data_IF_732574414940
#
_entry.id   IF_732574414940
#
_cell.length_a   1.000
_cell.length_b   1.000
_cell.length_c   1.000
_cell.angle_alpha   90.00
_cell.angle_beta   90.00
_cell.angle_gamma   90.00
#
_symmetry.space_group_name_H-M   'P 1'
#
loop_
_entity.id
_entity.type
_entity.pdbx_description
1 polymer ?
#
# COMPACT_ATOMS: atom_id res chain seq x y z
N UNK A 1 66.59 -3.88 11.71
CA UNK A 1 65.79 -2.42 11.66
C UNK A 1 64.47 -3.25 11.48
N UNK A 2 64.00 -3.93 12.31
CA UNK A 2 62.49 -5.33 11.71
C UNK A 2 61.65 -5.20 12.61
N UNK A 3 61.60 -4.20 13.56
CA UNK A 3 60.50 -4.14 14.24
C UNK A 3 58.97 -3.23 14.61
N UNK A 4 59.39 -1.88 13.62
CA UNK A 4 58.49 -0.76 13.46
C UNK A 4 57.15 -1.30 12.43
N UNK A 5 57.11 -2.32 11.90
CA UNK A 5 56.47 -1.97 10.70
C UNK A 5 54.85 -3.07 11.27
N UNK A 6 55.17 -3.60 12.15
CA UNK A 6 53.85 -4.60 12.80
C UNK A 6 52.94 -4.08 13.74
N UNK A 7 53.61 -3.11 14.09
CA UNK A 7 52.62 -2.15 15.39
C UNK A 7 51.54 -1.48 14.00
N UNK A 8 51.61 -0.81 13.30
CA UNK A 8 50.94 0.02 12.26
C UNK A 8 49.48 -0.82 11.44
N UNK A 9 49.66 -1.61 11.87
CA UNK A 9 48.62 -2.79 10.57
C UNK A 9 47.22 -3.25 11.45
N UNK A 10 47.44 -3.23 12.87
CA UNK A 10 46.73 -3.61 14.09
C UNK A 10 45.60 -2.44 14.26
N UNK A 11 46.01 -1.09 14.35
CA UNK A 11 45.29 -0.04 15.08
C UNK A 11 43.69 0.12 14.06
N UNK A 12 43.70 -0.43 12.63
CA UNK A 12 42.74 -0.28 11.46
C UNK A 12 41.68 -0.41 11.64
N UNK A 13 41.59 -1.50 12.57
CA UNK A 13 40.14 -2.69 12.47
C UNK A 13 39.25 -2.44 13.28
N UNK A 14 38.74 -1.79 13.88
CA UNK A 14 38.02 -1.68 14.91
C UNK A 14 37.31 -0.10 15.16
N UNK A 15 36.43 0.35 14.28
CA UNK A 15 35.89 1.67 14.25
C UNK A 15 34.37 1.75 12.94
N UNK A 16 33.51 0.60 12.74
CA UNK A 16 32.79 0.77 12.00
C UNK A 16 31.53 0.31 13.06
N UNK A 17 31.04 1.89 13.47
CA UNK A 17 30.34 1.89 14.33
C UNK A 17 29.15 1.81 13.52
N UNK A 18 28.08 1.15 14.68
CA UNK A 18 26.64 0.65 14.41
C UNK A 18 26.13 1.43 13.46
N UNK A 19 25.77 0.82 12.11
CA UNK A 19 24.62 0.86 11.56
C UNK A 19 22.73 0.74 12.32
N UNK A 20 23.16 1.79 13.05
CA UNK A 20 21.55 2.02 13.60
C UNK A 20 20.64 1.43 12.38
N UNK A 21 20.28 0.51 12.18
CA UNK A 21 19.17 0.07 11.61
C UNK A 21 17.78 1.27 12.05
N UNK A 22 17.41 2.51 11.27
CA UNK A 22 16.76 3.76 11.76
C UNK A 22 15.50 2.18 11.09
N UNK A 23 14.63 1.52 11.66
CA UNK A 23 13.10 1.09 11.37
C UNK A 23 12.50 2.35 10.87
N UNK A 24 12.10 2.65 9.34
CA UNK A 24 11.21 3.13 9.26
C UNK A 24 9.60 3.05 9.98
N UNK A 25 9.48 3.90 10.95
CA UNK A 25 8.58 4.38 11.18
C UNK A 25 7.13 4.56 9.80
N UNK A 26 6.78 2.86 10.08
CA UNK A 26 5.26 3.31 8.29
C UNK A 26 4.59 4.42 9.02
N UNK A 27 4.84 6.11 7.78
CA UNK A 27 4.02 6.87 7.85
C UNK A 27 2.51 6.40 7.96
N UNK A 28 1.53 7.14 8.28
CA UNK A 28 0.19 6.76 8.30
C UNK A 28 -0.47 6.62 6.80
N UNK A 29 0.33 7.34 5.96
CA UNK A 29 0.07 7.07 4.92
C UNK A 29 0.31 5.39 3.87
N UNK A 30 1.24 4.57 4.38
CA UNK A 30 1.83 3.71 4.64
C UNK A 30 0.67 2.44 5.15
N UNK A 31 0.24 3.23 6.11
CA UNK A 31 -0.69 1.88 6.62
C UNK A 31 -2.00 2.10 6.01
N UNK A 32 -2.61 3.42 5.06
CA UNK A 32 -3.83 2.88 4.81
C UNK A 32 -4.33 2.11 3.62
N UNK A 33 -5.32 1.91 2.50
CA UNK A 33 -5.82 1.41 1.76
C UNK A 33 -6.73 1.84 1.28
N UNK A 34 -7.34 1.91 -0.04
CA UNK A 34 -7.63 2.93 -0.54
C UNK A 34 -9.31 2.24 -0.93
N UNK A 35 -10.38 2.57 -0.32
CA UNK A 35 -11.24 1.76 -1.08
C UNK A 35 -12.39 2.59 -1.35
N UNK A 36 -13.50 2.07 -1.89
CA UNK A 36 -14.62 2.70 -3.26
C UNK A 36 -15.66 2.64 -2.35
N UNK A 37 -16.91 3.08 -2.07
CA UNK A 37 -18.32 2.93 -2.08
C UNK A 37 -19.02 2.54 -3.26
N UNK A 38 -19.63 1.12 -2.80
CA UNK A 38 -20.06 0.28 -3.20
C UNK A 38 -21.67 1.11 -4.35
N UNK A 39 -22.22 2.48 -3.22
CA UNK A 39 -23.28 3.07 -3.88
C UNK A 39 -22.98 4.21 -4.66
N UNK A 40 -21.97 4.59 -4.13
CA UNK A 40 -21.92 6.02 -4.59
C UNK A 40 -20.46 6.21 -6.11
N UNK A 41 -19.57 5.13 -5.36
CA UNK A 41 -18.10 5.26 -6.22
C UNK A 41 -17.27 6.16 -5.46
N UNK A 42 -17.40 7.08 -4.49
CA UNK A 42 -16.54 7.73 -4.44
C UNK A 42 -15.33 7.05 -3.58
N UNK A 43 -14.14 7.41 -3.43
CA UNK A 43 -13.19 6.96 -3.06
C UNK A 43 -12.78 7.45 -1.79
N UNK A 44 -12.02 6.37 -0.72
CA UNK A 44 -11.61 6.85 0.69
C UNK A 44 -10.05 6.52 1.35
N UNK A 45 -8.82 7.09 1.46
CA UNK A 45 -8.28 6.31 2.20
C UNK A 45 -8.60 6.07 3.85
N UNK A 46 -8.54 4.64 3.80
CA UNK A 46 -8.73 4.25 5.34
C UNK A 46 -7.71 3.28 5.84
N UNK A 47 -7.60 3.08 6.74
CA UNK A 47 -6.76 2.55 8.04
C UNK A 47 -6.54 1.00 7.36
N UNK A 48 -5.78 0.21 7.33
CA UNK A 48 -5.72 -1.67 6.12
C UNK A 48 -5.87 -2.15 7.73
N UNK A 49 -5.96 -1.66 8.86
CA UNK A 49 -6.53 -2.64 10.00
C UNK A 49 -8.18 -2.41 10.34
N UNK A 50 -8.83 -1.51 9.58
CA UNK A 50 -10.61 -1.38 9.57
C UNK A 50 -11.06 -3.30 8.72
N UNK A 51 -11.87 -3.30 9.38
CA UNK A 51 -12.15 -4.68 8.93
C UNK A 51 -13.27 -4.36 7.22
N UNK A 52 -13.00 -5.24 6.39
CA UNK A 52 -14.18 -4.62 5.50
C UNK A 52 -15.39 -5.77 5.07
N UNK A 53 -16.41 -5.12 4.75
CA UNK A 53 -16.72 -3.48 4.28
C UNK A 53 -16.86 -2.40 5.86
N UNK A 54 -16.35 -1.95 5.49
CA UNK A 54 -16.03 -0.50 6.27
C UNK A 54 -16.94 0.83 6.38
N UNK A 55 -17.14 1.39 7.16
CA UNK A 55 -17.93 2.68 7.80
C UNK A 55 -17.82 3.53 6.69
N UNK A 56 -18.66 4.11 5.79
CA UNK A 56 -18.15 5.36 4.87
C UNK A 56 -18.63 6.64 5.78
N UNK A 57 -17.67 6.99 6.17
CA UNK A 57 -17.57 8.47 7.06
C UNK A 57 -18.75 9.70 6.53
N UNK A 58 -19.18 9.82 5.22
CA UNK A 58 -20.14 10.63 5.23
C UNK A 58 -21.17 10.05 5.46
N UNK A 59 -21.81 8.75 5.48
CA UNK A 59 -23.23 8.02 5.40
C UNK A 59 -23.10 7.09 6.72
N UNK A 60 -22.49 7.05 7.42
CA UNK A 60 -22.75 6.45 8.40
C UNK A 60 -22.51 4.33 8.36
N UNK A 61 -22.63 4.09 7.00
CA UNK A 61 -23.06 2.92 6.13
C UNK A 61 -21.42 1.68 6.01
N UNK A 62 -21.96 0.70 6.52
CA UNK A 62 -20.82 -0.02 5.76
C UNK A 62 -20.46 -0.51 4.61
N UNK A 63 -20.37 -0.01 3.69
CA UNK A 63 -20.41 0.32 2.34
C UNK A 63 -19.06 0.68 1.64
N UNK A 64 -17.63 0.53 2.37
CA UNK A 64 -16.48 0.48 1.67
C UNK A 64 -15.81 -0.48 1.23
N UNK A 65 -15.85 -1.16 0.34
CA UNK A 65 -14.75 -2.13 -0.06
C UNK A 65 -13.59 -1.76 -1.07
N UNK A 66 -12.40 -2.67 -0.48
CA UNK A 66 -11.02 -2.79 -1.13
C UNK A 66 -11.24 -1.83 -2.52
N UNK A 67 -10.31 -0.76 -3.12
CA UNK A 67 -10.57 -0.56 -4.25
C UNK A 67 -8.90 -1.07 -5.25
N UNK A 68 -9.55 -1.36 -6.73
CA UNK A 68 -8.37 -1.51 -7.33
C UNK A 68 -8.86 -0.54 -8.42
N UNK A 69 -7.05 0.18 -8.85
CA UNK A 69 -7.14 1.54 -9.92
C UNK A 69 -6.75 1.05 -11.20
N UNK A 70 -7.60 1.27 -12.42
CA UNK A 70 -7.07 1.26 -13.86
C UNK A 70 -6.29 2.60 -13.98
N UNK A 71 -5.17 2.33 -14.81
CA UNK A 71 -3.99 3.35 -14.70
C UNK A 71 -5.03 4.14 -16.33
N UNK A 72 -5.59 3.37 -16.96
CA UNK A 72 -6.24 3.81 -18.50
C UNK A 72 -7.02 4.72 -18.09
N UNK A 73 -7.95 4.72 -17.39
CA UNK A 73 -9.00 4.93 -16.55
C UNK A 73 -8.93 6.07 -16.03
N UNK A 74 -7.46 5.92 -15.12
CA UNK A 74 -7.11 7.20 -14.26
C UNK A 74 -8.11 6.95 -13.05
N UNK A 75 -9.33 5.86 -12.44
CA UNK A 75 -10.52 5.61 -11.32
C UNK A 75 -9.82 4.53 -10.89
N UNK A 76 -10.64 4.56 -9.60
CA UNK A 76 -10.27 3.10 -8.73
C UNK A 76 -11.81 2.68 -8.36
N UNK A 77 -11.52 1.42 -8.81
CA UNK A 77 -12.93 0.62 -9.19
C UNK A 77 -13.21 -0.50 -7.66
N UNK A 78 -14.29 -0.52 -7.28
CA UNK A 78 -14.44 -1.62 -6.39
C UNK A 78 -13.81 -2.98 -7.06
N UNK A 79 -12.95 -3.90 -5.52
CA UNK A 79 -12.54 -4.95 -5.84
C UNK A 79 -12.97 -5.95 -6.01
N UNK A 80 -13.22 -6.83 -6.75
CA UNK A 80 -14.11 -8.29 -7.27
C UNK A 80 -14.12 -8.98 -5.46
N UNK A 81 -14.99 -9.46 -5.33
CA UNK A 81 -15.08 -10.95 -4.11
C UNK A 81 -14.26 -11.60 -4.47
N UNK A 82 -13.59 -12.69 -3.45
CA UNK A 82 -12.75 -13.58 -3.99
C UNK A 82 -13.71 -14.88 -4.47
N UNK A 83 -15.13 -14.63 -4.05
CA UNK A 83 -15.96 -15.93 -5.14
C UNK A 83 -16.05 -15.43 -6.63
N UNK A 84 -16.02 -13.84 -6.73
CA UNK A 84 -16.10 -13.61 -8.44
C UNK A 84 -15.18 -14.03 -8.53
N UNK A 85 -13.68 -13.46 -8.15
CA UNK A 85 -12.61 -14.10 -8.83
C UNK A 85 -12.50 -15.53 -8.87
N UNK A 86 -13.20 -16.38 -8.43
CA UNK A 86 -13.25 -17.86 -8.57
C UNK A 86 -14.21 -18.08 -9.93
N UNK A 87 -15.54 -17.55 -9.88
CA UNK A 87 -16.08 -17.88 -10.42
C UNK A 87 -16.48 -17.07 -11.30
N UNK A 88 -15.87 -15.90 -11.82
CA UNK A 88 -16.03 -15.69 -13.40
C UNK A 88 -14.54 -14.92 -13.95
N UNK A 89 -14.35 -14.95 -15.59
CA UNK A 89 -13.24 -14.73 -15.73
C UNK A 89 -13.52 -13.12 -15.85
N UNK A 90 -12.56 -12.56 -16.13
CA UNK A 90 -12.21 -11.26 -16.21
C UNK A 90 -12.54 -10.43 -15.13
N UNK A 91 -13.16 -10.70 -14.43
CA UNK A 91 -13.19 -9.58 -13.27
C UNK A 91 -12.27 -8.85 -12.76
N UNK A 92 -11.09 -9.42 -12.47
CA UNK A 92 -10.06 -8.69 -12.34
C UNK A 92 -9.42 -7.90 -13.33
N UNK A 93 -10.02 -7.68 -14.53
CA UNK A 93 -9.63 -6.41 -15.78
C UNK A 93 -10.72 -5.14 -15.95
N UNK A 94 -10.04 -4.20 -16.13
CA UNK A 94 -11.44 -2.69 -16.12
C UNK A 94 -12.52 -3.41 -17.21
N UNK A 95 -13.59 -2.88 -17.20
CA UNK A 95 -14.60 -3.15 -17.81
C UNK A 95 -14.69 -2.40 -19.22
N UNK A 96 -13.92 -1.26 -18.79
CA UNK A 96 -14.21 -0.43 -20.10
C UNK A 96 -13.00 -0.07 -20.99
N UNK A 97 -12.14 -0.74 -19.80
CA UNK A 97 -10.33 -0.81 -21.49
C UNK A 97 -9.65 -1.99 -21.26
N UNK A 98 -10.50 -3.15 -20.45
CA UNK A 98 -9.78 -4.51 -20.75
C UNK A 98 -8.41 -4.43 -19.95
N UNK A 99 -7.89 -3.61 -19.34
CA UNK A 99 -6.25 -3.47 -18.29
C UNK A 99 -6.54 -3.97 -17.03
N UNK A 100 -5.49 -4.58 -16.43
CA UNK A 100 -5.40 -6.02 -15.84
C UNK A 100 -5.62 -4.52 -14.46
N UNK A 101 -6.95 -4.36 -13.22
CA UNK A 101 -6.37 -3.65 -12.27
C UNK A 101 -5.51 -3.88 -11.07
N UNK A 102 -4.75 -2.84 -11.13
CA UNK A 102 -3.52 -2.46 -9.89
C UNK A 102 -4.11 -2.66 -8.09
N UNK A 103 -3.46 -3.08 -7.39
CA UNK A 103 -3.55 -2.27 -5.92
C UNK A 103 -3.45 -1.26 -6.18
N UNK A 104 -2.16 -0.81 -6.55
CA UNK A 104 -1.68 0.33 -6.45
C UNK A 104 -2.58 1.31 -7.37
N UNK A 105 -2.18 2.77 -6.78
CA UNK A 105 -2.60 4.27 -7.41
C UNK A 105 -2.44 5.37 -6.78
N UNK A 106 -2.82 6.27 -7.31
CA UNK A 106 -2.43 7.79 -6.81
C UNK A 106 -4.01 7.74 -5.26
N UNK A 107 -3.35 8.12 -4.28
CA UNK A 107 -4.13 8.09 -2.89
C UNK A 107 -4.94 9.24 -3.12
N UNK A 108 -6.53 8.95 -2.78
CA UNK A 108 -7.03 10.41 -2.49
C UNK A 108 -6.66 11.04 -1.09
N UNK A 109 -7.12 12.35 -0.77
CA UNK A 109 -6.44 13.01 0.35
C UNK A 109 -7.73 12.15 1.27
N UNK A 110 -6.61 12.20 2.28
CA UNK A 110 -7.49 11.89 3.67
C UNK A 110 -8.85 12.32 4.01
N UNK A 111 -9.81 11.68 4.08
CA UNK A 111 -11.51 11.63 5.17
C UNK A 111 -10.87 13.19 5.68
N UNK A 112 -11.80 13.90 5.79
CA UNK A 112 -11.82 15.08 6.63
C UNK A 112 -11.85 14.32 8.11
#
# INVERSE_FOLDING_TARGET
MRRKFALLLLLSMTLSASACSRQPSASPAERSIVCVDIHTGQVFAVDATESVPTVNPESGEKSLMPGLYCERCQTWHVAPSVEQLHRQHGVAYCAKTGGVLKLDGPRPDPAP
#
